data_IF_099556861798
#
_entry.id   IF_099556861798
#
_cell.length_a   1.000
_cell.length_b   1.000
_cell.length_c   1.000
_cell.angle_alpha   90.00
_cell.angle_beta   90.00
_cell.angle_gamma   90.00
#
_symmetry.space_group_name_H-M   'P 1'
#
loop_
_entity.id
_entity.type
_entity.pdbx_description
1 polymer ?
#
# COMPACT_ATOMS: atom_id res chain seq x y z
N UNK A 1 16.27 -33.08 -21.74
CA UNK A 1 15.82 -31.50 -21.20
C UNK A 1 16.11 -30.10 -21.45
N UNK A 2 15.78 -29.54 -22.56
CA UNK A 2 16.12 -28.09 -22.92
C UNK A 2 16.03 -27.16 -22.12
N UNK A 3 16.87 -26.52 -21.38
CA UNK A 3 17.70 -25.63 -20.30
C UNK A 3 16.69 -24.64 -20.79
N UNK A 4 15.62 -23.93 -19.92
CA UNK A 4 14.78 -22.57 -20.06
C UNK A 4 15.48 -21.39 -20.65
N UNK A 5 15.29 -20.58 -21.61
CA UNK A 5 15.63 -19.27 -22.24
C UNK A 5 15.81 -18.81 -20.79
N UNK A 6 16.77 -17.83 -21.01
CA UNK A 6 16.80 -16.13 -20.23
C UNK A 6 15.41 -15.27 -20.34
N UNK A 7 15.09 -15.57 -21.03
CA UNK A 7 13.39 -14.98 -21.13
C UNK A 7 12.70 -15.17 -20.60
N UNK A 8 12.62 -16.90 -20.38
CA UNK A 8 11.48 -17.53 -19.69
C UNK A 8 11.71 -17.32 -18.17
N UNK A 9 13.08 -17.65 -17.46
CA UNK A 9 13.34 -17.50 -16.72
C UNK A 9 13.11 -16.23 -15.97
N UNK A 10 13.04 -14.65 -16.33
CA UNK A 10 12.62 -13.73 -16.25
C UNK A 10 11.18 -13.25 -16.16
N UNK A 11 10.63 -14.08 -17.20
CA UNK A 11 9.41 -13.55 -17.18
C UNK A 11 8.13 -14.84 -16.34
N UNK A 12 8.56 -15.89 -15.79
CA UNK A 12 8.65 -16.87 -14.91
C UNK A 12 8.54 -15.66 -13.31
N UNK A 13 9.96 -15.68 -13.10
CA UNK A 13 10.51 -14.72 -11.52
C UNK A 13 9.57 -13.98 -11.66
N UNK A 14 9.35 -12.70 -12.70
CA UNK A 14 7.79 -11.65 -12.54
C UNK A 14 6.60 -11.99 -12.57
N UNK A 15 6.19 -12.84 -13.00
CA UNK A 15 5.06 -13.88 -12.75
C UNK A 15 4.58 -14.21 -10.85
N UNK A 16 5.82 -14.75 -10.42
CA UNK A 16 5.94 -15.14 -9.17
C UNK A 16 5.80 -14.14 -8.28
N UNK A 17 6.79 -12.93 -8.47
CA UNK A 17 6.43 -11.67 -7.57
C UNK A 17 4.90 -10.87 -7.83
N UNK A 18 4.42 -10.91 -9.00
CA UNK A 18 3.02 -10.57 -8.90
C UNK A 18 2.05 -11.38 -8.43
N UNK A 19 2.21 -12.71 -8.28
CA UNK A 19 1.32 -13.76 -7.40
C UNK A 19 1.63 -13.50 -6.09
N UNK A 20 2.78 -13.50 -5.52
CA UNK A 20 3.46 -13.07 -4.56
C UNK A 20 2.35 -11.31 -3.94
N UNK A 21 2.53 -10.41 -4.66
CA UNK A 21 2.15 -9.32 -4.10
C UNK A 21 0.58 -8.81 -3.99
N UNK A 22 -0.07 -10.12 -5.08
CA UNK A 22 -1.68 -9.61 -4.93
C UNK A 22 -2.05 -10.74 -3.91
N UNK A 23 -1.07 -11.76 -3.52
CA UNK A 23 -1.72 -12.55 -1.79
C UNK A 23 -1.27 -11.70 -0.75
N UNK A 24 -0.43 -11.30 -0.95
CA UNK A 24 0.09 -9.92 0.30
C UNK A 24 -0.80 -8.67 0.46
N UNK A 25 -1.62 -7.91 -0.58
CA UNK A 25 -2.40 -7.24 -0.99
C UNK A 25 -3.90 -7.87 0.24
N UNK A 26 -4.38 -8.90 -0.72
CA UNK A 26 -5.36 -9.66 -0.31
C UNK A 26 -5.50 -10.11 1.29
N UNK A 27 -4.32 -10.89 1.59
CA UNK A 27 -4.26 -11.27 2.97
C UNK A 27 -4.34 -10.09 3.97
N UNK A 28 -3.49 -8.27 3.88
CA UNK A 28 -3.70 -7.29 4.88
C UNK A 28 -5.06 -7.13 4.51
N UNK A 29 -5.99 -7.11 3.41
CA UNK A 29 -6.83 -6.42 3.92
C UNK A 29 -7.92 -7.85 4.48
N UNK A 30 -7.87 -8.73 4.69
CA UNK A 30 -8.95 -9.89 5.42
C UNK A 30 -8.14 -9.47 6.61
N UNK A 31 -7.22 -9.16 6.83
CA UNK A 31 -6.29 -8.79 8.40
C UNK A 31 -6.93 -7.72 8.87
N UNK A 32 -7.13 -6.63 8.46
CA UNK A 32 -7.58 -5.32 8.85
C UNK A 32 -9.22 -5.40 8.92
N UNK A 33 -9.79 -6.15 7.64
CA UNK A 33 -11.78 -6.89 8.14
C UNK A 33 -11.70 -7.04 9.25
N UNK A 34 -10.75 -8.62 9.82
CA UNK A 34 -10.91 -9.21 10.67
C UNK A 34 -10.79 -8.15 12.06
N UNK A 35 -9.72 -7.67 12.07
CA UNK A 35 -9.25 -6.58 13.39
C UNK A 35 -10.73 -5.36 13.25
N UNK A 36 -10.92 -4.96 12.64
CA UNK A 36 -11.73 -4.13 12.86
C UNK A 36 -13.18 -4.99 13.81
N UNK A 37 -13.59 -6.01 12.79
CA UNK A 37 -14.37 -6.55 13.25
C UNK A 37 -14.39 -7.35 14.96
N UNK A 38 -13.36 -7.72 15.46
CA UNK A 38 -13.07 -8.14 16.80
C UNK A 38 -12.76 -6.74 17.59
N UNK A 39 -12.23 -5.43 16.97
CA UNK A 39 -12.47 -4.41 17.57
C UNK A 39 -13.84 -3.67 18.15
N UNK A 40 -14.35 -3.94 16.95
CA UNK A 40 -16.08 -3.28 17.36
C UNK A 40 -16.58 -4.61 18.22
N UNK A 41 -16.33 -5.76 17.74
CA UNK A 41 -17.76 -6.70 19.19
C UNK A 41 -16.70 -6.31 20.51
N UNK A 42 -15.43 -5.92 20.81
CA UNK A 42 -14.80 -5.99 21.86
C UNK A 42 -15.49 -4.20 22.60
N UNK A 43 -15.67 -3.36 21.68
CA UNK A 43 -16.12 -2.24 22.21
C UNK A 43 -18.01 -2.26 22.40
N UNK A 44 -18.09 -3.02 22.11
CA UNK A 44 -20.22 -3.98 22.19
C UNK A 44 -20.16 -4.21 23.74
N UNK A 45 -19.42 -5.41 23.28
CA UNK A 45 -18.86 -5.95 24.64
C UNK A 45 -18.81 -5.19 26.06
N UNK A 46 -18.20 -4.42 26.09
CA UNK A 46 -17.45 -3.80 27.28
C UNK A 46 -18.70 -1.93 27.00
N UNK A 47 -19.31 -1.79 26.18
CA UNK A 47 -20.50 -0.73 26.68
C UNK A 47 -22.03 -1.81 27.06
N UNK A 48 -21.84 -2.86 26.55
CA UNK A 48 -22.86 -3.86 27.12
C UNK A 48 -22.43 -3.98 28.77
N UNK A 49 -21.33 -4.07 29.05
CA UNK A 49 -20.99 -4.27 30.06
C UNK A 49 -21.05 -2.87 31.89
N UNK A 50 -20.98 -2.08 30.61
CA UNK A 50 -21.29 -0.58 31.18
C UNK A 50 -22.41 -0.41 32.22
N UNK A 51 -23.71 -0.78 30.75
CA UNK A 51 -24.68 -0.29 30.85
C UNK A 51 -25.49 -1.23 32.05
N UNK A 52 -24.92 -2.30 32.14
CA UNK A 52 -25.36 -3.01 33.05
C UNK A 52 -25.23 -2.91 34.11
N UNK A 53 -23.60 -2.60 34.57
CA UNK A 53 -23.50 -1.92 35.98
C UNK A 53 -24.16 -1.07 36.41
N UNK A 54 -24.51 0.25 35.14
CA UNK A 54 -25.15 1.29 35.42
C UNK A 54 -26.24 0.98 36.05
N UNK A 55 -27.17 -0.49 35.54
CA UNK A 55 -28.41 -1.15 35.60
C UNK A 55 -28.90 -1.84 36.73
N UNK A 56 -27.54 -1.86 37.03
CA UNK A 56 -27.64 -3.21 38.33
C UNK A 56 -27.20 -2.32 39.61
N UNK A 57 -28.91 -2.14 39.79
CA UNK A 57 -29.21 -2.46 41.32
C UNK A 57 -29.59 -3.69 42.12
N UNK A 58 -28.43 -4.14 42.76
CA UNK A 58 -28.97 -5.89 43.04
C UNK A 58 -29.73 -6.79 42.31
N UNK A 59 -29.14 -6.99 41.18
CA UNK A 59 -29.67 -7.99 40.23
C UNK A 59 -28.84 -8.24 39.76
N UNK A 60 -28.72 -9.81 40.19
CA UNK A 60 -27.63 -10.88 39.79
C UNK A 60 -27.57 -11.40 38.18
N UNK A 61 -28.12 -10.66 37.12
CA UNK A 61 -28.13 -10.61 35.75
C UNK A 61 -27.06 -11.03 34.97
N UNK A 62 -26.31 -10.52 35.65
CA UNK A 62 -24.30 -10.76 35.31
C UNK A 62 -24.69 -11.87 34.93
N UNK A 63 -24.92 -12.89 36.20
CA UNK A 63 -24.72 -14.74 35.71
C UNK A 63 -25.40 -15.02 34.78
N UNK A 64 -26.40 -14.63 34.68
CA UNK A 64 -27.10 -15.31 32.99
C UNK A 64 -26.72 -14.42 31.63
N UNK A 65 -25.43 -14.24 32.24
CA UNK A 65 -25.06 -13.32 30.28
C UNK A 65 -24.44 -14.62 29.45
N UNK A 66 -25.25 -15.43 28.81
CA UNK A 66 -25.16 -16.28 27.59
C UNK A 66 -24.03 -14.83 27.07
N UNK A 67 -22.70 -15.58 26.92
CA UNK A 67 -21.71 -15.82 25.94
C UNK A 67 -21.72 -15.10 24.71
N UNK A 68 -21.65 -14.21 24.21
CA UNK A 68 -22.05 -13.42 23.00
C UNK A 68 -21.31 -14.45 22.13
N UNK A 69 -21.43 -14.61 21.08
CA UNK A 69 -21.11 -15.70 19.93
C UNK A 69 -19.93 -14.65 19.52
N UNK A 70 -18.66 -14.77 19.34
CA UNK A 70 -17.96 -14.17 18.19
C UNK A 70 -18.41 -13.89 16.93
N UNK A 71 -18.64 -12.99 16.06
CA UNK A 71 -18.94 -13.21 14.77
C UNK A 71 -17.94 -13.34 14.20
N UNK A 72 -17.98 -14.92 13.54
CA UNK A 72 -17.10 -15.14 12.37
C UNK A 72 -17.52 -14.50 11.16
N UNK A 73 -16.46 -14.55 10.12
CA UNK A 73 -16.64 -14.62 9.13
C UNK A 73 -17.30 -15.86 8.35
N UNK A 74 -18.02 -15.99 7.64
CA UNK A 74 -18.97 -17.08 6.70
C UNK A 74 -17.97 -17.14 5.58
N UNK A 75 -17.65 -18.63 5.46
CA UNK A 75 -16.88 -19.26 4.38
C UNK A 75 -17.39 -18.41 2.66
N UNK A 76 -18.40 -18.27 2.79
CA UNK A 76 -19.25 -17.72 2.13
C UNK A 76 -19.04 -15.96 1.00
N UNK A 77 -18.83 -15.26 2.24
CA UNK A 77 -18.26 -13.88 2.81
C UNK A 77 -16.94 -13.89 2.42
N UNK A 78 -15.79 -14.22 2.41
CA UNK A 78 -14.95 -14.96 2.30
C UNK A 78 -14.60 -14.89 0.81
N UNK A 79 -15.19 -15.77 0.40
CA UNK A 79 -14.76 -16.35 -1.20
C UNK A 79 -15.53 -15.27 -1.75
N UNK A 80 -16.56 -14.77 -1.69
CA UNK A 80 -17.06 -12.84 -2.25
C UNK A 80 -16.13 -12.18 -2.42
N UNK A 81 -15.38 -11.93 -1.01
CA UNK A 81 -14.69 -10.64 -0.80
C UNK A 81 -13.62 -11.31 -1.16
N UNK A 82 -13.12 -12.34 -1.66
CA UNK A 82 -11.24 -12.54 -1.97
C UNK A 82 -11.64 -12.11 -3.57
N UNK A 83 -12.83 -12.14 -4.33
CA UNK A 83 -13.12 -11.60 -5.69
C UNK A 83 -12.71 -10.03 -5.92
N UNK A 84 -13.13 -9.49 -4.86
CA UNK A 84 -12.90 -8.09 -4.75
C UNK A 84 -11.04 -7.74 -5.02
N UNK A 85 -10.58 -8.17 -3.38
CA UNK A 85 -9.45 -7.91 -3.05
C UNK A 85 -8.55 -8.58 -4.24
N UNK A 86 -8.87 -9.25 -5.26
CA UNK A 86 -8.11 -9.45 -6.73
C UNK A 86 -7.86 -8.33 -7.50
N UNK A 87 -8.89 -7.62 -7.48
CA UNK A 87 -9.07 -6.54 -8.29
C UNK A 87 -8.16 -5.38 -7.92
N UNK A 88 -7.70 -5.25 -6.75
CA UNK A 88 -6.70 -4.57 -6.31
C UNK A 88 -5.14 -4.43 -6.42
N UNK A 89 -4.71 -2.97 -6.74
CA UNK A 89 -3.20 -3.17 -7.10
C UNK A 89 -2.58 -2.71 -5.80
N UNK A 90 -1.41 -3.31 -5.76
CA UNK A 90 -0.43 -3.00 -4.48
C UNK A 90 -0.44 -1.43 -4.17
N UNK A 91 -0.13 -0.42 -4.90
CA UNK A 91 -0.42 0.63 -4.35
C UNK A 91 -1.47 1.61 -4.44
N UNK A 92 -2.52 0.58 -4.51
CA UNK A 92 -4.03 1.09 -4.36
C UNK A 92 -4.80 0.37 -2.56
N UNK A 93 -4.46 -0.44 -2.05
CA UNK A 93 -4.28 -1.17 -1.11
C UNK A 93 -4.43 0.07 0.00
N UNK A 94 -3.44 0.78 0.36
CA UNK A 94 -3.98 1.93 1.28
C UNK A 94 -4.57 2.92 1.42
N UNK A 95 -5.07 3.08 0.08
CA UNK A 95 -6.39 4.19 0.13
C UNK A 95 -7.86 3.41 0.29
N UNK A 96 -7.42 2.02 0.00
CA UNK A 96 -9.02 1.10 0.49
C UNK A 96 -9.07 1.13 1.94
N UNK A 97 -8.07 0.71 2.24
CA UNK A 97 -7.65 1.26 4.01
C UNK A 97 -7.85 2.18 4.51
N UNK A 98 -7.87 3.29 4.34
CA UNK A 98 -7.84 4.76 4.54
C UNK A 98 -9.55 4.53 4.23
N UNK A 99 -10.21 4.47 2.99
CA UNK A 99 -11.51 4.83 3.38
C UNK A 99 -12.42 4.07 3.90
N UNK A 100 -11.92 2.65 3.92
CA UNK A 100 -12.81 1.69 4.93
C UNK A 100 -12.65 2.59 6.18
N UNK A 101 -11.71 2.37 6.82
CA UNK A 101 -11.73 3.07 8.09
C UNK A 101 -12.40 4.25 8.66
N UNK A 102 -12.75 5.37 7.58
CA UNK A 102 -13.39 6.32 7.47
C UNK A 102 -14.65 6.38 7.29
N UNK A 103 -15.09 5.07 6.89
CA UNK A 103 -16.70 4.23 6.94
C UNK A 103 -16.82 3.92 7.95
N UNK A 104 -15.95 3.15 9.15
CA UNK A 104 -16.04 2.72 10.54
C UNK A 104 -16.20 3.66 11.60
N UNK A 105 -16.47 4.93 10.93
CA UNK A 105 -17.14 5.86 11.99
C UNK A 105 -18.36 6.04 12.29
N UNK A 106 -19.11 6.03 10.67
CA UNK A 106 -20.41 5.38 10.73
C UNK A 106 -21.33 4.46 11.46
N UNK A 107 -20.22 3.41 10.88
CA UNK A 107 -21.19 2.29 11.20
C UNK A 107 -20.87 1.59 12.63
N UNK A 108 -21.47 1.00 13.41
CA UNK A 108 -20.91 0.17 14.31
C UNK A 108 -21.41 -1.51 14.65
N UNK A 109 -22.07 -1.82 13.28
CA UNK A 109 -22.56 -3.21 13.43
C UNK A 109 -21.05 -4.09 12.79
N UNK A 110 -20.77 -5.15 13.30
CA UNK A 110 -20.08 -6.13 12.63
C UNK A 110 -20.22 -7.18 11.47
N UNK A 111 -21.42 -7.13 11.21
CA UNK A 111 -22.20 -7.37 9.83
C UNK A 111 -22.05 -6.61 8.46
N UNK A 112 -22.09 -5.04 9.04
CA UNK A 112 -22.18 -4.05 8.00
C UNK A 112 -21.00 -4.23 7.14
N UNK A 113 -19.89 -4.02 8.37
CA UNK A 113 -18.51 -3.98 7.71
C UNK A 113 -17.50 -4.49 6.49
N UNK A 114 -18.32 -5.63 6.33
CA UNK A 114 -18.25 -6.36 4.87
C UNK A 114 -19.24 -5.94 3.84
N UNK A 115 -19.94 -5.40 3.71
CA UNK A 115 -20.66 -4.12 2.95
C UNK A 115 -19.95 -2.93 3.14
N UNK A 116 -18.99 -2.20 4.08
CA UNK A 116 -18.43 -1.06 4.03
C UNK A 116 -17.48 -1.46 3.39
N UNK A 117 -16.60 -2.69 3.72
CA UNK A 117 -15.05 -2.79 2.74
C UNK A 117 -15.43 -3.23 1.65
N UNK A 118 -16.63 -3.58 0.75
CA UNK A 118 -17.13 -3.79 -0.70
C UNK A 118 -16.73 -3.02 -1.45
N UNK A 119 -17.97 -1.28 -0.33
CA UNK A 119 -17.96 -0.31 -0.97
C UNK A 119 -16.54 0.54 -0.94
N UNK A 120 -15.87 0.20 -0.12
CA UNK A 120 -14.60 1.24 0.00
C UNK A 120 -13.78 1.03 -1.40
N UNK A 121 -13.56 -0.75 -1.95
CA UNK A 121 -13.14 -1.28 -3.14
C UNK A 121 -14.06 -0.73 -4.28
N UNK A 122 -14.69 -0.75 -4.27
CA UNK A 122 -16.04 -0.44 -5.15
C UNK A 122 -15.88 1.58 -5.90
N UNK A 123 -15.38 2.31 -4.73
CA UNK A 123 -14.95 3.42 -4.67
C UNK A 123 -13.38 3.63 -5.33
N UNK A 124 -12.49 2.81 -4.54
CA UNK A 124 -11.33 3.03 -5.16
C UNK A 124 -11.09 2.60 -7.00
N UNK A 125 -12.03 1.43 -7.38
CA UNK A 125 -12.23 0.93 -8.46
C UNK A 125 -12.89 1.68 -9.50
N UNK A 126 -13.79 2.83 -8.95
CA UNK A 126 -14.58 3.73 -9.47
C UNK A 126 -13.64 5.09 -10.04
N UNK A 127 -12.70 5.07 -8.98
CA UNK A 127 -12.06 6.41 -8.58
C UNK A 127 -10.94 6.61 -9.70
N UNK A 128 -10.21 5.11 -9.75
CA UNK A 128 -9.27 4.91 -10.70
C UNK A 128 -8.95 6.01 -12.38
N UNK A 129 -8.69 6.72 -12.20
CA UNK A 129 -8.03 7.24 -13.74
C UNK A 129 -8.14 6.57 -14.75
N UNK A 130 -9.04 5.90 -15.88
CA UNK A 130 -8.57 5.44 -17.01
C UNK A 130 -7.19 6.21 -17.44
N UNK A 131 -6.01 5.62 -16.79
CA UNK A 131 -4.62 5.87 -17.54
C UNK A 131 -4.55 6.35 -18.79
N UNK A 132 -4.45 7.48 -19.56
CA UNK A 132 -4.48 7.45 -21.02
C UNK A 132 -2.94 7.20 -21.12
N UNK A 133 -2.99 6.11 -21.65
CA UNK A 133 -1.66 5.30 -22.93
C UNK A 133 -0.58 6.65 -22.43
N UNK A 134 -0.31 7.75 -22.08
CA UNK A 134 1.21 8.70 -22.42
C UNK A 134 2.23 8.64 -21.31
N UNK A 135 1.82 8.00 -19.94
CA UNK A 135 2.87 8.48 -19.77
C UNK A 135 3.92 7.50 -19.13
N UNK A 136 3.58 5.80 -19.35
CA UNK A 136 3.97 4.97 -18.90
C UNK A 136 4.98 4.21 -20.04
N UNK A 137 4.96 4.42 -21.04
CA UNK A 137 6.19 4.05 -21.99
C UNK A 137 7.07 4.60 -21.84
N UNK A 138 7.29 6.01 -21.67
CA UNK A 138 8.27 6.77 -21.51
C UNK A 138 9.52 6.56 -20.45
N UNK A 139 8.71 6.52 -19.26
CA UNK A 139 10.07 5.88 -17.99
C UNK A 139 10.81 4.69 -18.91
N UNK A 140 10.72 4.13 -19.12
CA UNK A 140 11.80 2.93 -19.32
C UNK A 140 12.63 2.87 -20.46
N UNK A 141 13.01 3.95 -20.77
CA UNK A 141 13.73 3.99 -21.70
C UNK A 141 15.19 5.09 -21.01
N UNK A 142 14.51 5.71 -20.55
CA UNK A 142 15.91 6.42 -19.32
C UNK A 142 16.41 6.24 -18.90
N UNK A 143 16.07 5.46 -17.89
CA UNK A 143 16.80 4.28 -16.53
C UNK A 143 17.96 3.58 -17.30
N UNK A 144 17.52 2.84 -18.57
CA UNK A 144 18.61 1.91 -18.99
C UNK A 144 19.82 3.14 -19.16
N UNK A 145 19.12 4.60 -19.84
CA UNK A 145 20.30 5.55 -20.30
C UNK A 145 21.29 5.83 -18.80
N UNK A 146 20.75 6.19 -17.81
CA UNK A 146 21.77 6.68 -16.81
C UNK A 146 22.58 5.21 -16.18
N UNK A 147 22.07 4.03 -15.85
CA UNK A 147 23.18 2.71 -15.90
C UNK A 147 24.53 2.84 -16.56
N UNK A 148 24.59 3.39 -18.11
CA UNK A 148 25.53 2.98 -19.14
C UNK A 148 26.68 3.88 -19.32
N UNK A 149 26.36 5.36 -18.59
CA UNK A 149 27.14 6.61 -19.11
C UNK A 149 28.58 6.45 -17.79
N UNK A 150 29.83 5.87 -18.12
CA UNK A 150 31.25 6.07 -17.55
C UNK A 150 31.02 7.46 -16.91
N UNK A 151 30.92 8.07 -16.15
CA UNK A 151 31.28 9.13 -15.46
C UNK A 151 32.56 9.87 -16.36
N UNK A 152 32.29 10.91 -17.44
CA UNK A 152 33.30 11.55 -18.23
C UNK A 152 33.78 12.36 -17.10
N UNK A 153 34.46 12.03 -16.36
CA UNK A 153 36.08 12.96 -15.88
C UNK A 153 36.08 14.38 -17.07
N UNK A 154 35.48 15.43 -17.02
CA UNK A 154 35.79 16.74 -17.74
C UNK A 154 37.06 17.25 -17.14
N UNK A 155 38.29 16.72 -17.67
CA UNK A 155 39.26 17.84 -17.57
C UNK A 155 39.17 18.86 -17.85
N UNK A 156 39.27 20.31 -17.65
CA UNK A 156 39.78 21.44 -18.07
C UNK A 156 40.75 21.15 -19.08
N UNK A 157 40.40 21.22 -20.04
CA UNK A 157 41.67 21.88 -20.96
C UNK A 157 42.08 23.12 -20.95
N UNK A 158 43.35 23.88 -19.97
CA UNK A 158 43.61 24.75 -19.80
C UNK A 158 44.82 25.20 -21.28
N UNK A 159 44.36 25.93 -21.96
CA UNK A 159 44.43 26.30 -23.36
C UNK A 159 46.21 26.96 -23.25
N UNK A 160 47.31 26.33 -23.58
CA UNK A 160 48.43 27.96 -23.36
C UNK A 160 48.29 28.93 -24.69
N UNK A 161 47.48 29.64 -24.08
CA UNK A 161 47.57 30.96 -25.09
C UNK A 161 47.55 32.14 -24.13
N UNK A 162 48.91 32.90 -24.04
CA UNK A 162 48.81 34.18 -22.97
C UNK A 162 49.26 33.87 -21.78
N UNK A 163 51.30 34.08 -22.16
CA UNK A 163 52.01 34.48 -20.96
C UNK A 163 52.87 35.14 -21.63
N UNK A 164 53.06 35.76 -22.59
CA UNK A 164 54.23 36.76 -22.29
C UNK A 164 53.66 38.26 -22.77
N UNK A 165 53.41 38.67 -21.72
CA UNK A 165 52.84 40.12 -21.15
C UNK A 165 53.46 40.48 -19.79
N UNK A 166 54.46 40.37 -19.05
CA UNK A 166 54.93 41.02 -18.02
C UNK A 166 56.50 40.67 -17.72
N UNK A 167 57.06 41.19 -18.92
CA UNK A 167 58.46 41.76 -18.74
C UNK A 167 59.05 42.73 -19.34
N UNK A 168 58.18 43.82 -18.40
CA UNK A 168 58.57 45.37 -18.13
C UNK A 168 57.61 45.71 -16.65
N UNK A 169 58.69 46.67 -16.24
CA UNK A 169 58.34 47.35 -14.97
C UNK A 169 58.41 46.61 -13.31
N UNK A 170 59.85 46.56 -12.92
CA UNK A 170 60.43 46.64 -11.66
C UNK A 170 61.36 46.86 -11.76
N UNK A 171 62.66 47.53 -11.72
CA UNK A 171 63.75 47.94 -10.69
C UNK A 171 63.93 49.25 -11.02
N UNK A 172 63.63 49.83 -9.98
CA UNK A 172 64.24 51.30 -9.35
C UNK A 172 64.30 51.31 -7.75
N UNK A 173 65.30 51.57 -7.43
CA UNK A 173 65.48 51.62 -6.06
C UNK A 173 66.53 50.24 -5.14
N UNK A 174 67.67 50.10 -4.96
CA UNK A 174 68.62 51.32 -4.36
C UNK A 174 69.71 51.16 -5.05
#
# INVERSE_FOLDING_TARGET
>A
MPFPSLPELFFKRRSKEFEKSNSTVTDSLFMELEYQIKKIEYQQRNRLKEEKLKKASANYKWLMTSNLKPYKLSQSDREDLKGYFKQIQQSERQRVIILFRNGLILEKDPKNLINTMKFSIEQVLRERPKEEIIGVRQHKYLWKLMNFMPSARVTPTISKAELNQSKSCASLRI
#
